data_IF_886706547520
#
_entry.id   IF_886706547520
#
_cell.length_a   1.000
_cell.length_b   1.000
_cell.length_c   1.000
_cell.angle_alpha   90.00
_cell.angle_beta   90.00
_cell.angle_gamma   90.00
#
_symmetry.space_group_name_H-M   'P 1'
#
loop_
_entity.id
_entity.type
_entity.pdbx_description
1 polymer ?
#
# COMPACT_ATOMS: atom_id res chain seq x y z
N UNK A 1 -25.15 -10.02 -46.70
CA UNK A 1 -25.00 -10.82 -45.92
C UNK A 1 -24.25 -10.08 -44.37
N UNK A 2 -24.86 -9.98 -43.57
CA UNK A 2 -24.31 -10.55 -42.15
C UNK A 2 -23.05 -9.75 -41.81
N UNK A 3 -23.48 -8.66 -40.99
CA UNK A 3 -23.66 -8.46 -39.13
C UNK A 3 -22.65 -9.61 -38.55
N UNK A 4 -21.43 -9.28 -38.55
CA UNK A 4 -20.45 -9.75 -38.06
C UNK A 4 -19.12 -9.31 -37.87
N UNK A 5 -19.36 -7.62 -37.51
CA UNK A 5 -17.92 -7.18 -36.75
C UNK A 5 -18.13 -6.34 -35.91
N UNK A 6 -19.35 -6.46 -34.91
CA UNK A 6 -19.50 -5.95 -33.45
C UNK A 6 -18.49 -6.91 -32.79
N UNK A 7 -18.07 -7.79 -32.28
CA UNK A 7 -17.48 -8.32 -30.92
C UNK A 7 -16.27 -8.48 -30.79
N UNK A 8 -15.43 -7.88 -29.47
CA UNK A 8 -14.43 -8.52 -28.82
C UNK A 8 -13.27 -8.22 -29.58
N UNK A 9 -12.47 -7.17 -29.41
CA UNK A 9 -11.56 -6.68 -28.69
C UNK A 9 -11.66 -5.76 -27.44
N UNK A 10 -12.67 -6.21 -26.85
CA UNK A 10 -12.38 -5.80 -25.62
C UNK A 10 -11.14 -5.45 -24.68
N UNK A 11 -11.25 -4.04 -24.40
CA UNK A 11 -10.20 -3.60 -23.64
C UNK A 11 -9.82 -4.39 -22.29
N UNK A 12 -8.69 -5.20 -22.64
CA UNK A 12 -8.05 -6.10 -21.13
C UNK A 12 -7.32 -4.80 -20.64
N UNK A 13 -7.82 -3.17 -20.19
CA UNK A 13 -7.28 -2.92 -19.07
C UNK A 13 -7.27 -3.85 -18.32
N UNK A 14 -6.13 -4.72 -17.32
CA UNK A 14 -6.23 -5.10 -16.74
C UNK A 14 -6.74 -4.21 -15.60
N UNK A 15 -8.08 -4.27 -14.99
CA UNK A 15 -8.35 -3.66 -13.39
C UNK A 15 -7.55 -4.09 -12.39
N UNK A 16 -6.14 -3.14 -12.59
CA UNK A 16 -5.46 -3.69 -11.69
C UNK A 16 -6.39 -2.80 -10.54
N UNK A 17 -7.14 -3.53 -9.81
CA UNK A 17 -8.38 -3.89 -8.41
C UNK A 17 -6.53 -3.31 -7.56
N UNK A 18 -6.77 -2.24 -6.81
CA UNK A 18 -5.94 -1.00 -6.20
C UNK A 18 -6.24 -2.50 -5.15
N UNK A 19 -4.90 -3.04 -4.86
CA UNK A 19 -5.18 -3.99 -3.49
C UNK A 19 -5.62 -4.00 -2.49
N UNK A 20 -6.81 -3.60 -2.16
CA UNK A 20 -7.28 -2.15 -1.19
C UNK A 20 -7.02 -3.03 0.47
N UNK A 21 -6.55 -4.24 0.59
CA UNK A 21 -5.97 -4.86 1.80
C UNK A 21 -4.46 -4.48 1.96
N UNK A 22 -3.87 -3.87 0.67
CA UNK A 22 -2.52 -3.15 0.73
C UNK A 22 -2.69 -2.04 1.61
N UNK A 23 -3.11 -1.41 0.56
CA UNK A 23 -3.65 0.24 1.43
C UNK A 23 -4.03 0.40 2.45
N UNK A 24 -5.01 -0.18 2.89
CA UNK A 24 -5.61 -0.47 4.20
C UNK A 24 -4.70 -0.69 5.19
N UNK A 25 -3.75 -2.01 5.33
CA UNK A 25 -2.91 -2.05 6.35
C UNK A 25 -1.70 -0.98 5.68
N UNK A 26 -1.51 -0.64 4.93
CA UNK A 26 -0.44 0.72 5.17
C UNK A 26 -0.90 1.89 5.68
N UNK A 27 -2.68 2.09 5.54
CA UNK A 27 -3.02 3.47 6.32
C UNK A 27 -3.19 2.96 7.13
N UNK A 28 -3.49 2.28 8.04
CA UNK A 28 -3.93 1.76 9.33
C UNK A 28 -2.39 1.08 9.85
N UNK A 29 -1.07 0.53 9.96
CA UNK A 29 0.21 0.53 10.47
C UNK A 29 1.35 1.75 10.19
N UNK A 30 0.99 2.35 8.86
CA UNK A 30 2.29 2.89 8.71
C UNK A 30 2.25 4.50 8.71
N UNK A 31 0.50 5.33 8.72
CA UNK A 31 0.21 6.26 9.69
C UNK A 31 0.34 6.97 10.99
N UNK A 32 1.35 8.16 10.75
CA UNK A 32 1.54 8.42 11.82
C UNK A 32 0.47 9.16 12.78
N UNK A 33 -0.23 8.96 13.80
CA UNK A 33 -0.83 10.15 14.11
C UNK A 33 -1.17 11.33 14.25
N UNK A 34 -2.18 11.85 13.49
CA UNK A 34 -2.06 13.37 13.05
C UNK A 34 -1.66 13.77 11.89
N UNK A 35 -1.13 12.67 10.78
CA UNK A 35 -0.50 12.74 9.36
C UNK A 35 -1.79 12.80 8.60
N UNK A 36 -2.20 12.87 7.06
CA UNK A 36 -2.77 12.58 6.74
C UNK A 36 -2.46 11.75 5.62
N UNK A 37 -1.05 10.90 5.14
CA UNK A 37 -0.46 10.02 4.89
C UNK A 37 0.49 9.42 5.36
N UNK A 38 0.62 8.08 5.17
CA UNK A 38 1.41 6.47 5.70
C UNK A 38 2.64 6.81 5.67
N UNK A 39 3.47 6.66 6.24
CA UNK A 39 5.11 6.63 5.58
C UNK A 39 5.78 5.33 5.60
N UNK A 40 6.02 4.84 4.29
CA UNK A 40 6.74 3.60 3.79
C UNK A 40 8.21 4.19 4.19
N UNK A 41 8.39 2.49 3.54
CA UNK A 41 10.10 2.77 2.81
C UNK A 41 10.07 2.74 1.65
N UNK A 42 10.83 3.04 1.16
CA UNK A 42 11.14 3.79 -0.61
C UNK A 42 10.74 2.20 -1.51
N UNK A 43 10.86 0.83 -0.88
CA UNK A 43 10.72 -0.22 -1.68
C UNK A 43 9.31 -0.33 -0.94
N UNK A 44 8.29 0.14 -0.38
CA UNK A 44 7.10 -0.90 0.15
C UNK A 44 5.90 -1.22 -1.10
N UNK A 45 6.11 -0.46 -2.35
CA UNK A 45 5.23 -1.13 -3.28
C UNK A 45 5.67 -2.59 -3.97
N UNK A 46 6.92 -2.75 -3.99
CA UNK A 46 7.68 -4.08 -4.19
C UNK A 46 6.75 -5.00 -3.52
N UNK A 47 6.19 -4.90 -2.10
CA UNK A 47 5.43 -5.87 -1.52
C UNK A 47 3.91 -5.87 -1.95
N UNK A 48 3.60 -4.86 -3.10
CA UNK A 48 2.44 -4.93 -3.40
C UNK A 48 1.98 -6.64 -4.08
N UNK A 49 2.57 -7.12 -5.14
CA UNK A 49 2.25 -8.06 -5.72
C UNK A 49 2.66 -9.26 -4.85
N UNK A 50 3.60 -9.56 -4.05
CA UNK A 50 2.81 -10.58 -2.89
C UNK A 50 1.94 -10.56 -1.98
N UNK A 51 1.00 -9.19 -1.67
CA UNK A 51 0.03 -9.00 -0.86
C UNK A 51 -0.73 -9.47 -1.98
N UNK A 52 -0.97 -9.54 -2.98
CA UNK A 52 -2.48 -9.37 -3.74
C UNK A 52 -2.32 -10.76 -4.82
N UNK A 53 -1.18 -11.62 -4.43
CA UNK A 53 -1.64 -12.52 -5.16
C UNK A 53 -2.09 -13.51 -4.07
N UNK A 54 -2.31 -13.74 -2.90
CA UNK A 54 -3.36 -14.05 -1.81
C UNK A 54 -4.61 -14.06 -2.26
N UNK A 55 -5.77 -15.01 -1.74
CA UNK A 55 -6.79 -15.12 -2.28
C UNK A 55 -7.14 -13.94 -1.39
N UNK A 56 -8.15 -12.61 -1.87
CA UNK A 56 -8.85 -11.89 -1.33
C UNK A 56 -7.46 -10.44 -0.67
N UNK A 57 -5.96 -10.89 -0.92
CA UNK A 57 -5.37 -9.74 -0.78
C UNK A 57 -4.67 -9.93 0.96
N UNK A 58 -3.72 -9.90 1.23
CA UNK A 58 -2.80 -9.67 2.63
C UNK A 58 -3.63 -8.96 3.63
N UNK A 59 -3.55 -10.61 4.86
CA UNK A 59 -4.15 -10.26 6.23
C UNK A 59 -3.55 -8.97 6.64
N UNK A 60 -4.10 -8.60 7.67
CA UNK A 60 -2.98 -7.58 8.84
C UNK A 60 -1.73 -8.36 9.48
N UNK A 61 -1.56 -9.77 9.71
CA UNK A 61 -0.86 -10.65 10.16
C UNK A 61 0.17 -10.66 9.16
N UNK A 62 0.03 -11.39 7.95
CA UNK A 62 0.82 -11.31 6.70
C UNK A 62 1.65 -9.86 5.74
N UNK A 63 0.75 -8.81 6.75
CA UNK A 63 1.58 -7.33 5.79
C UNK A 63 2.95 -7.37 6.28
N UNK A 64 3.84 -7.10 5.94
CA UNK A 64 5.03 -7.41 6.57
C UNK A 64 5.69 -5.43 6.64
N UNK A 65 5.26 -5.17 8.21
CA UNK A 65 5.28 -4.00 8.61
C UNK A 65 6.54 -3.32 8.90
N UNK A 66 7.49 -4.05 9.27
CA UNK A 66 9.14 -4.02 9.40
C UNK A 66 9.36 -3.49 8.07
N UNK A 67 8.97 -4.11 6.85
CA UNK A 67 9.57 -3.81 5.61
C UNK A 67 8.89 -2.73 4.45
N UNK A 68 7.62 -2.37 4.99
CA UNK A 68 7.09 -1.47 4.50
C UNK A 68 6.93 0.19 5.13
N UNK A 69 6.78 -0.45 6.65
CA UNK A 69 6.67 1.06 7.55
C UNK A 69 7.77 1.66 7.40
N UNK A 70 7.91 2.92 7.87
CA UNK A 70 9.19 3.65 8.50
C UNK A 70 8.81 3.51 10.18
N UNK A 71 9.80 2.77 10.82
CA UNK A 71 9.90 3.15 12.30
C UNK A 71 11.17 3.12 12.78
N UNK A 72 12.30 4.14 11.71
CA UNK A 72 13.06 4.41 12.23
C UNK A 72 13.10 6.20 12.24
N UNK A 73 14.08 6.72 13.17
CA UNK A 73 14.04 8.39 12.87
C UNK A 73 13.75 8.95 11.96
N UNK A 74 15.18 8.22 11.03
CA UNK A 74 15.74 8.84 9.86
C UNK A 74 14.41 9.02 8.68
N UNK A 75 13.97 7.79 8.71
CA UNK A 75 12.70 7.44 7.48
C UNK A 75 12.08 8.50 8.18
N UNK A 76 11.36 8.59 9.73
CA UNK A 76 10.16 9.29 9.63
C UNK A 76 10.51 10.79 9.31
N UNK A 77 12.29 11.04 9.59
CA UNK A 77 12.80 12.76 9.11
C UNK A 77 12.17 13.12 7.91
N UNK A 78 12.24 11.86 7.02
CA UNK A 78 11.72 12.13 5.62
C UNK A 78 10.49 12.34 5.25
N UNK A 79 9.50 11.45 5.48
CA UNK A 79 7.99 11.45 5.44
C UNK A 79 7.44 12.92 6.28
N UNK A 80 8.10 13.57 7.63
CA UNK A 80 7.71 14.37 8.74
C UNK A 80 8.43 15.07 9.33
N UNK A 81 8.90 15.84 8.21
CA UNK A 81 10.39 17.06 8.34
C UNK A 81 9.82 17.88 9.17
N UNK A 82 10.67 17.93 9.92
CA UNK A 82 10.45 18.87 11.40
C UNK A 82 9.15 18.81 12.57
N UNK A 83 8.41 17.44 12.21
CA UNK A 83 7.25 17.24 13.09
C UNK A 83 7.50 16.24 14.29
N UNK A 84 9.34 16.23 14.89
CA UNK A 84 9.49 15.46 15.92
C UNK A 84 8.99 13.97 16.75
N UNK A 85 8.59 13.61 15.37
CA UNK A 85 7.62 11.98 15.37
C UNK A 85 8.74 11.34 16.17
N UNK A 86 8.67 10.54 17.50
CA UNK A 86 9.68 9.86 17.98
C UNK A 86 8.75 8.31 18.04
N UNK A 87 9.98 7.28 17.56
CA UNK A 87 9.52 5.46 17.73
C UNK A 87 9.52 5.40 19.42
N UNK A 88 8.01 4.75 19.50
CA UNK A 88 7.74 3.96 20.29
C UNK A 88 7.32 5.14 21.65
N UNK A 89 6.52 5.91 21.48
CA UNK A 89 5.24 6.64 22.02
C UNK A 89 3.98 6.34 21.67
N UNK A 90 3.76 5.13 22.40
CA UNK A 90 1.96 5.07 22.24
C UNK A 90 1.22 6.18 23.05
N UNK A 91 0.23 6.74 22.02
CA UNK A 91 -0.10 7.29 22.59
C UNK A 91 -1.56 7.17 23.21
#
# INVERSE_FOLDING_TARGET
MRFLLVLVMSVALPLVFPCDKFQKNMNLFCKFPGESVPCTQHNALSFLANCCSAKGGCNSMEFPKDKVCCFTQECLNRCYPGKGHKIGVVY
#
